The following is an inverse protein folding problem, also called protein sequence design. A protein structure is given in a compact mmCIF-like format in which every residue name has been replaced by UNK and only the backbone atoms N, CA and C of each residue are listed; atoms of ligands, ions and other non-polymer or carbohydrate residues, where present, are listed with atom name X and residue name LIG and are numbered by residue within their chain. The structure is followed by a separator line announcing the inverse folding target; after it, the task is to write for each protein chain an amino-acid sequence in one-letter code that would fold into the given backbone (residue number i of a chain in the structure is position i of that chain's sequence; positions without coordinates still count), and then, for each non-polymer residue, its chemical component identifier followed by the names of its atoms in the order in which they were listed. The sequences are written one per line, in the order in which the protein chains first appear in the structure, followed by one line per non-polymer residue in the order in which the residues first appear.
data_IF_435779532779
#
_entry.id   IF_435779532779
#
_cell.length_a   1.000
_cell.length_b   1.000
_cell.length_c   1.000
_cell.angle_alpha   90.00
_cell.angle_beta   90.00
_cell.angle_gamma   90.00
#
_symmetry.space_group_name_H-M   'P 1'
#
loop_
_entity.id
_entity.type
_entity.pdbx_description
1 polymer ?
#
# COMPACT_ATOMS: atom_id res chain seq x y z
N UNK A 1 9.52 -44.62 0.96
CA UNK A 1 8.28 -44.98 -0.45
C UNK A 1 7.87 -43.36 -0.87
N UNK A 2 8.79 -43.60 -2.27
CA UNK A 2 8.81 -42.58 -3.10
C UNK A 2 8.99 -42.91 -4.70
N UNK A 3 8.66 -44.07 -4.83
CA UNK A 3 8.54 -44.52 -6.21
C UNK A 3 7.44 -44.96 -6.88
N UNK A 4 6.56 -45.49 -6.39
CA UNK A 4 4.97 -45.38 -6.50
C UNK A 4 3.66 -44.66 -6.99
N UNK A 5 3.92 -43.72 -6.65
CA UNK A 5 3.52 -42.06 -7.31
C UNK A 5 4.18 -41.86 -8.77
N UNK A 6 5.08 -41.83 -8.33
CA UNK A 6 6.36 -41.42 -10.05
C UNK A 6 5.48 -42.17 -11.27
N UNK A 7 5.60 -43.56 -10.69
CA UNK A 7 5.15 -44.63 -11.90
C UNK A 7 4.12 -44.70 -12.75
N UNK A 8 3.02 -43.83 -11.96
CA UNK A 8 1.31 -43.84 -11.99
C UNK A 8 1.41 -42.45 -12.75
N UNK A 9 2.17 -41.52 -12.41
CA UNK A 9 2.51 -40.16 -12.90
C UNK A 9 2.82 -40.23 -14.21
N UNK A 10 3.95 -40.91 -14.50
CA UNK A 10 4.80 -40.76 -15.91
C UNK A 10 4.52 -41.65 -16.80
N UNK A 11 3.53 -42.64 -16.33
CA UNK A 11 2.83 -43.38 -17.52
C UNK A 11 1.58 -42.54 -17.70
N UNK A 12 0.52 -41.92 -17.14
CA UNK A 12 -0.31 -41.51 -17.49
C UNK A 12 -0.30 -40.45 -18.06
N UNK A 13 0.38 -39.58 -17.49
CA UNK A 13 0.70 -38.10 -18.15
C UNK A 13 1.11 -37.99 -19.31
N UNK A 14 2.10 -39.31 -20.00
CA UNK A 14 2.55 -38.92 -20.89
C UNK A 14 1.57 -39.57 -21.95
N UNK A 15 0.35 -39.89 -22.18
CA UNK A 15 -0.29 -40.57 -22.61
C UNK A 15 -1.40 -39.46 -22.64
N UNK A 16 -2.01 -38.59 -21.63
CA UNK A 16 -2.31 -37.85 -22.20
C UNK A 16 -1.75 -36.23 -22.37
N UNK A 17 -0.60 -36.17 -22.51
CA UNK A 17 -0.02 -34.57 -22.97
C UNK A 17 0.17 -35.12 -24.39
N UNK A 18 0.06 -36.66 -24.98
CA UNK A 18 0.08 -36.84 -26.35
C UNK A 18 -1.33 -36.85 -26.78
N UNK A 19 -1.91 -37.09 -25.91
CA UNK A 19 -3.41 -36.68 -26.68
C UNK A 19 -4.14 -35.48 -26.53
N UNK A 20 -3.53 -34.52 -25.84
CA UNK A 20 -3.96 -33.13 -26.11
C UNK A 20 -2.44 -32.28 -27.05
N UNK A 21 -1.38 -33.14 -26.88
CA UNK A 21 -1.02 -32.63 -28.52
C UNK A 21 -1.39 -32.69 -29.27
N UNK A 22 -2.17 -34.20 -29.99
CA UNK A 22 -2.56 -34.49 -31.40
C UNK A 22 -3.91 -34.01 -30.94
N UNK A 23 -4.68 -33.61 -30.00
CA UNK A 23 -6.04 -33.04 -29.92
C UNK A 23 -5.72 -31.31 -30.86
N UNK A 24 -4.98 -30.54 -30.27
CA UNK A 24 -4.40 -29.29 -30.42
C UNK A 24 -3.52 -29.94 -32.27
N UNK A 25 -3.01 -30.48 -32.60
CA UNK A 25 -2.34 -30.68 -34.07
C UNK A 25 -3.86 -30.96 -34.62
N UNK A 26 -4.50 -31.97 -34.27
CA UNK A 26 -5.60 -32.04 -35.48
C UNK A 26 -7.18 -31.44 -35.54
N UNK A 27 -7.36 -30.47 -34.37
CA UNK A 27 -7.97 -29.47 -34.41
C UNK A 27 -7.90 -28.00 -34.83
N UNK A 28 -6.67 -27.90 -35.05
CA UNK A 28 -5.97 -26.71 -35.45
C UNK A 28 -5.27 -27.11 -36.92
N UNK A 29 -5.93 -26.48 -37.89
CA UNK A 29 -5.13 -26.83 -39.37
C UNK A 29 -5.05 -25.51 -40.47
N UNK A 30 -5.16 -24.33 -39.89
CA UNK A 30 -5.06 -22.76 -40.58
C UNK A 30 -4.12 -22.09 -39.95
N UNK A 31 -2.98 -21.52 -40.65
CA UNK A 31 -1.98 -21.01 -39.82
C UNK A 31 -2.61 -19.16 -39.97
N UNK A 32 -3.45 -18.82 -40.48
CA UNK A 32 -4.42 -17.84 -40.37
C UNK A 32 -5.59 -17.88 -38.90
N UNK A 33 -6.36 -19.19 -38.47
CA UNK A 33 -6.80 -19.58 -37.60
C UNK A 33 -6.37 -19.25 -36.15
N UNK A 34 -4.99 -19.56 -36.58
CA UNK A 34 -3.87 -19.31 -35.12
C UNK A 34 -3.61 -17.93 -34.64
N UNK A 35 -3.62 -17.14 -35.73
CA UNK A 35 -2.94 -15.96 -36.02
C UNK A 35 -4.37 -14.91 -35.57
N UNK A 36 -5.56 -15.28 -35.66
CA UNK A 36 -6.48 -14.44 -35.56
C UNK A 36 -6.89 -14.79 -34.08
N UNK A 37 -6.75 -16.54 -33.66
CA UNK A 37 -7.09 -16.39 -32.13
C UNK A 37 -6.05 -15.87 -31.51
N UNK A 38 -4.70 -15.84 -31.23
CA UNK A 38 -3.64 -15.29 -31.01
C UNK A 38 -4.06 -13.37 -30.90
N UNK A 39 -4.28 -13.26 -31.86
CA UNK A 39 -4.77 -11.61 -31.65
C UNK A 39 -5.88 -11.26 -30.36
N UNK A 40 -7.34 -12.37 -30.69
CA UNK A 40 -7.89 -11.90 -30.24
C UNK A 40 -7.62 -12.88 -28.64
N UNK A 41 -7.04 -13.61 -27.97
CA UNK A 41 -6.10 -13.43 -26.60
C UNK A 41 -5.43 -12.29 -26.77
N UNK A 42 -4.42 -11.85 -27.49
CA UNK A 42 -3.75 -10.92 -27.00
C UNK A 42 -5.09 -9.55 -27.06
N UNK A 43 -5.82 -9.12 -27.81
CA UNK A 43 -6.94 -8.40 -27.10
C UNK A 43 -7.42 -8.85 -25.65
N UNK A 44 -8.06 -10.03 -25.50
CA UNK A 44 -8.68 -10.35 -24.15
C UNK A 44 -7.66 -10.09 -23.48
N UNK A 45 -6.33 -10.69 -23.21
CA UNK A 45 -5.53 -10.52 -22.37
C UNK A 45 -5.09 -9.12 -22.35
N UNK A 46 -5.00 -8.15 -22.99
CA UNK A 46 -4.73 -6.43 -22.82
C UNK A 46 -5.88 -5.78 -21.97
N UNK A 47 -7.34 -6.20 -22.50
CA UNK A 47 -8.43 -5.98 -21.64
C UNK A 47 -8.38 -6.35 -20.69
N UNK A 48 -7.97 -7.42 -20.02
CA UNK A 48 -7.79 -7.74 -18.71
C UNK A 48 -7.38 -7.02 -17.75
N UNK A 49 -5.80 -7.17 -18.50
CA UNK A 49 -4.83 -6.18 -17.76
C UNK A 49 -5.31 -4.68 -17.48
N UNK A 50 -6.15 -3.86 -18.41
CA UNK A 50 -6.93 -2.28 -18.55
C UNK A 50 -7.69 -2.66 -17.12
N UNK A 51 -8.52 -3.66 -16.99
CA UNK A 51 -9.57 -3.76 -16.20
C UNK A 51 -9.12 -4.29 -14.85
N UNK A 52 -7.82 -5.01 -14.50
CA UNK A 52 -7.15 -5.12 -13.06
C UNK A 52 -6.67 -3.88 -12.85
N UNK A 53 -5.87 -3.17 -13.64
CA UNK A 53 -5.36 -1.75 -13.35
C UNK A 53 -6.53 -0.98 -13.29
N UNK A 54 -7.50 -0.81 -13.60
CA UNK A 54 -8.79 0.03 -13.34
C UNK A 54 -8.88 -0.22 -12.09
N UNK A 55 -9.28 -1.24 -11.67
CA UNK A 55 -10.03 -2.13 -10.26
C UNK A 55 -8.98 -1.99 -9.15
N UNK A 56 -7.46 -1.98 -9.27
CA UNK A 56 -6.43 -1.71 -8.42
C UNK A 56 -6.52 0.00 -8.09
N UNK A 57 -6.54 0.93 -9.15
CA UNK A 57 -6.77 2.41 -9.00
C UNK A 57 -8.41 2.52 -8.45
N UNK A 58 -9.15 2.17 -8.30
CA UNK A 58 -10.55 1.75 -7.96
C UNK A 58 -10.54 2.01 -6.77
N UNK A 59 -9.68 0.51 -5.84
CA UNK A 59 -9.66 0.00 -4.70
C UNK A 59 -8.95 1.38 -3.85
N UNK A 60 -7.98 1.78 -4.92
CA UNK A 60 -6.74 2.98 -4.19
C UNK A 60 -7.68 3.98 -4.04
N UNK A 61 -8.88 4.81 -4.93
CA UNK A 61 -9.53 5.87 -4.54
C UNK A 61 -10.37 5.37 -3.68
N UNK A 62 -11.28 4.32 -3.17
CA UNK A 62 -11.67 4.10 -2.34
C UNK A 62 -11.35 3.92 -1.04
N UNK A 63 -9.84 3.45 -0.57
CA UNK A 63 -9.40 3.59 0.84
C UNK A 63 -9.10 4.77 0.74
N UNK A 64 -8.69 5.60 -0.11
CA UNK A 64 -8.40 7.17 -0.20
C UNK A 64 -9.35 7.56 -0.18
N UNK A 65 -10.47 8.09 -0.38
CA UNK A 65 -12.07 8.31 -0.19
C UNK A 65 -12.66 7.99 1.51
N UNK A 66 -12.15 6.71 1.61
CA UNK A 66 -12.38 6.05 2.98
C UNK A 66 -11.74 7.19 4.46
N UNK A 67 -10.48 7.24 3.91
CA UNK A 67 -9.64 8.38 4.74
C UNK A 67 -9.56 9.96 4.47
N UNK A 68 -10.45 10.17 3.29
CA UNK A 68 -10.30 11.51 2.82
C UNK A 68 -11.94 12.06 3.70
N UNK A 69 -12.92 10.87 3.97
CA UNK A 69 -14.57 11.23 4.86
C UNK A 69 -14.00 11.89 5.93
N UNK A 70 -12.85 10.62 6.44
CA UNK A 70 -12.63 11.13 8.01
C UNK A 70 -12.03 12.25 8.30
N UNK A 71 -11.41 12.82 7.42
CA UNK A 71 -10.92 14.30 7.52
C UNK A 71 -11.64 15.40 6.99
N UNK A 72 -12.71 15.28 6.00
CA UNK A 72 -13.79 16.00 6.34
C UNK A 72 -14.77 15.99 7.16
N UNK A 73 -15.20 15.18 7.76
CA UNK A 73 -15.77 15.01 9.04
C UNK A 73 -15.40 15.56 9.96
N UNK A 74 -13.84 15.92 10.15
CA UNK A 74 -12.70 16.85 11.04
C UNK A 74 -13.50 18.45 10.41
N UNK A 75 -12.55 18.09 9.19
CA UNK A 75 -12.49 19.95 8.45
C UNK A 75 -14.03 20.34 9.27
N UNK A 76 -15.33 19.94 8.37
CA UNK A 76 -16.65 20.25 8.75
C UNK A 76 -16.92 20.36 10.48
N UNK A 77 -16.33 20.03 11.47
CA UNK A 77 -16.08 20.50 12.63
C UNK A 77 -15.36 21.17 13.32
N UNK A 78 -14.17 21.76 12.55
CA UNK A 78 -13.46 22.57 12.58
C UNK A 78 -14.02 24.02 12.16
N UNK A 79 -14.68 23.85 11.11
CA UNK A 79 -15.69 25.33 10.13
C UNK A 79 -16.66 25.34 11.10
N UNK A 80 -17.77 24.94 11.73
CA UNK A 80 -18.56 24.61 12.13
C UNK A 80 -18.65 25.55 13.73
N UNK A 81 -19.75 26.60 13.20
CA UNK A 81 -19.51 28.59 13.78
C UNK A 81 -19.43 27.90 15.45
N UNK A 82 -20.17 26.84 15.93
CA UNK A 82 -20.83 26.68 17.25
C UNK A 82 -19.71 25.49 17.96
N UNK A 83 -18.74 25.36 17.09
CA UNK A 83 -17.45 24.15 17.78
C UNK A 83 -16.74 25.39 18.64
N UNK A 84 -16.47 24.47 20.18
CA UNK A 84 -15.85 25.14 20.83
C UNK A 84 -14.11 25.04 20.64
N UNK A 85 -13.71 26.84 21.12
CA UNK A 85 -12.28 26.40 20.67
C UNK A 85 -11.14 25.33 20.97
N UNK A 86 -11.57 24.18 21.42
CA UNK A 86 -10.78 23.77 22.15
C UNK A 86 -11.16 22.18 20.93
N UNK A 87 -12.39 22.32 20.72
CA UNK A 87 -12.43 21.37 19.67
C UNK A 87 -11.78 21.25 18.50
N UNK A 88 -11.85 22.76 17.80
CA UNK A 88 -10.98 23.20 16.35
C UNK A 88 -9.55 22.73 16.82
N UNK A 89 -9.21 22.97 18.07
CA UNK A 89 -7.19 22.92 17.94
C UNK A 89 -7.07 21.49 18.80
N UNK A 90 -7.92 20.86 19.09
CA UNK A 90 -7.45 19.75 20.20
C UNK A 90 -6.25 18.39 19.03
N UNK A 91 -6.85 18.78 17.93
CA UNK A 91 -6.22 17.60 16.93
C UNK A 91 -4.22 18.24 16.87
N UNK A 92 -4.32 19.60 16.61
CA UNK A 92 -3.09 20.26 15.96
C UNK A 92 -2.54 20.32 17.01
N UNK A 93 -2.95 20.82 18.64
CA UNK A 93 -2.55 20.86 20.06
C UNK A 93 -1.85 19.44 20.44
N UNK A 94 -2.40 18.25 20.02
CA UNK A 94 -1.97 16.86 20.14
C UNK A 94 -1.19 16.45 19.33
N UNK A 95 -1.04 16.82 17.68
CA UNK A 95 -0.14 16.48 17.07
C UNK A 95 1.57 17.64 17.73
N UNK A 96 1.36 18.75 18.03
CA UNK A 96 2.04 19.50 18.78
C UNK A 96 2.94 18.83 19.79
N UNK A 97 2.32 18.31 20.82
CA UNK A 97 2.28 17.14 22.41
C UNK A 97 2.93 16.43 21.94
N UNK A 98 2.84 15.52 20.84
CA UNK A 98 3.30 14.28 20.52
C UNK A 98 4.64 14.49 19.97
N UNK A 99 4.50 15.56 19.22
CA UNK A 99 6.35 15.61 18.47
C UNK A 99 7.26 16.40 19.22
N UNK A 100 6.63 17.59 20.01
CA UNK A 100 7.47 18.40 21.14
C UNK A 100 7.55 17.00 22.44
N UNK A 101 7.16 16.09 22.64
CA UNK A 101 7.52 15.31 23.49
C UNK A 101 8.11 14.23 23.24
N UNK A 102 8.72 13.50 22.05
CA UNK A 102 9.55 12.66 21.30
C UNK A 102 10.74 13.54 21.27
N UNK A 103 10.93 14.99 20.93
CA UNK A 103 11.83 15.45 20.50
C UNK A 103 12.35 15.77 22.04
N UNK A 104 11.49 16.06 23.32
CA UNK A 104 12.36 16.45 24.36
C UNK A 104 12.63 14.91 24.79
N UNK A 105 12.39 14.07 24.64
CA UNK A 105 13.07 12.33 25.12
C UNK A 105 14.23 12.38 24.55
N UNK A 106 14.26 12.90 23.22
CA UNK A 106 15.34 12.66 22.30
C UNK A 106 16.64 13.49 22.98
N UNK A 107 16.52 14.53 23.18
CA UNK A 107 17.29 15.63 24.09
C UNK A 107 17.68 14.98 25.49
N UNK A 108 16.37 14.94 26.13
CA UNK A 108 16.72 14.11 27.84
C UNK A 108 17.74 13.01 27.04
N UNK A 109 17.33 11.98 26.31
CA UNK A 109 18.41 10.58 26.55
C UNK A 109 19.92 11.15 26.06
N UNK A 110 19.81 11.87 24.75
CA UNK A 110 21.19 12.32 24.58
C UNK A 110 22.14 13.62 25.40
N UNK A 111 21.39 14.30 26.27
CA UNK A 111 22.16 15.22 27.13
C UNK A 111 21.76 14.78 28.17
N UNK A 112 21.10 14.55 29.34
CA UNK A 112 20.84 14.02 30.24
C UNK A 112 22.34 13.15 30.74
N UNK A 113 23.29 13.12 31.87
CA UNK A 113 24.29 12.73 31.95
C UNK A 113 23.58 11.48 32.48
N UNK A 114 22.62 11.35 33.31
CA UNK A 114 21.82 10.15 34.32
C UNK A 114 20.95 9.28 33.07
N UNK A 115 20.25 9.44 32.35
CA UNK A 115 20.29 8.72 31.39
C UNK A 115 20.93 8.31 30.29
N UNK A 116 21.92 8.88 30.19
CA UNK A 116 23.43 8.58 29.15
C UNK A 116 23.72 7.49 29.50
N UNK A 117 23.83 7.62 30.85
CA UNK A 117 24.75 6.27 31.74
C UNK A 117 23.93 5.40 31.90
N UNK A 118 22.50 5.49 32.44
CA UNK A 118 21.91 3.94 32.81
C UNK A 118 21.18 3.39 31.69
N UNK A 119 20.58 4.37 30.45
CA UNK A 119 19.92 4.02 29.92
C UNK A 119 21.22 3.69 28.62
N UNK A 120 21.96 4.30 27.91
CA UNK A 120 22.79 3.72 27.22
C UNK A 120 24.57 3.56 27.41
N UNK A 121 24.16 2.89 28.55
CA UNK A 121 25.56 2.07 29.09
C UNK A 121 26.15 1.28 27.95
N UNK A 122 27.53 1.14 27.87
CA UNK A 122 28.10 0.60 26.83
C UNK A 122 27.90 -0.74 27.54
N UNK A 123 27.23 -1.92 26.50
CA UNK A 123 27.19 -3.36 26.33
C UNK A 123 25.86 -3.56 27.70
N UNK A 124 25.14 -2.63 27.61
CA UNK A 124 23.65 -2.70 28.65
C UNK A 124 22.84 -3.42 27.87
N UNK A 125 21.92 -4.45 27.90
CA UNK A 125 20.77 -5.04 27.38
C UNK A 125 19.77 -3.67 27.14
N UNK A 126 19.05 -2.83 27.87
CA UNK A 126 18.89 -1.62 28.24
C UNK A 126 18.97 -0.76 26.63
N UNK A 127 19.86 -0.40 26.10
CA UNK A 127 21.01 0.26 25.39
C UNK A 127 19.68 -0.25 23.78
N UNK A 128 19.76 -1.52 23.84
CA UNK A 128 18.95 -1.59 22.82
C UNK A 128 17.41 -1.77 22.42
N UNK A 129 17.07 -2.26 23.59
CA UNK A 129 15.81 -1.83 24.29
C UNK A 129 15.43 -0.36 23.80
N UNK A 130 16.33 0.61 24.33
CA UNK A 130 15.86 1.82 24.37
C UNK A 130 15.69 2.48 22.55
N UNK A 131 17.29 1.82 21.46
CA UNK A 131 17.27 1.96 19.98
C UNK A 131 15.39 1.75 19.63
N UNK A 132 14.99 0.60 20.39
CA UNK A 132 14.32 0.33 19.46
C UNK A 132 12.86 0.70 19.52
N UNK A 133 12.81 1.39 21.08
CA UNK A 133 11.93 2.04 21.59
C UNK A 133 11.70 3.85 20.33
N UNK A 134 13.15 3.93 20.51
CA UNK A 134 12.94 5.08 19.57
C UNK A 134 12.97 5.34 18.38
N UNK A 135 13.27 4.00 17.85
CA UNK A 135 12.91 3.52 16.67
C UNK A 135 11.26 3.60 16.35
N UNK A 136 10.55 2.64 16.99
CA UNK A 136 8.80 2.79 16.75
C UNK A 136 8.82 4.57 16.98
N UNK A 137 9.42 5.42 18.29
CA UNK A 137 9.04 6.63 18.24
C UNK A 137 9.08 7.23 17.15
N UNK A 138 10.41 7.56 16.30
CA UNK A 138 10.31 7.78 15.01
C UNK A 138 9.10 7.72 14.04
N UNK A 139 9.53 6.19 14.06
CA UNK A 139 7.98 5.97 12.96
C UNK A 139 6.70 6.45 13.25
N UNK A 140 6.28 6.43 14.77
CA UNK A 140 5.20 7.49 15.25
C UNK A 140 4.88 9.38 14.85
N UNK A 141 6.43 9.50 15.12
CA UNK A 141 6.17 10.98 14.54
C UNK A 141 6.41 11.30 13.19
N UNK A 142 7.20 10.23 12.43
CA UNK A 142 6.73 10.63 10.86
C UNK A 142 5.34 10.31 10.10
N UNK A 143 4.73 9.25 10.93
CA UNK A 143 3.12 9.05 10.79
C UNK A 143 2.14 10.46 11.18
N UNK A 144 2.88 10.85 11.85
CA UNK A 144 1.82 12.43 12.45
C UNK A 144 2.55 13.34 11.42
N UNK A 145 3.58 13.55 10.98
CA UNK A 145 4.02 14.37 10.16
C UNK A 145 3.12 14.21 8.58
N UNK A 146 3.62 12.93 8.20
CA UNK A 146 2.40 12.26 7.05
C UNK A 146 1.31 12.71 7.08
N UNK A 147 0.65 12.54 8.24
CA UNK A 147 -0.95 12.73 8.72
C UNK A 147 -1.21 14.40 8.13
N UNK A 148 -0.37 15.31 8.25
CA UNK A 148 -0.60 16.54 8.42
C UNK A 148 -0.21 17.42 7.23
N UNK A 149 0.95 16.84 6.65
CA UNK A 149 1.50 16.92 5.56
C UNK A 149 1.70 16.18 4.52
N UNK A 150 1.23 14.68 4.78
CA UNK A 150 1.38 13.92 3.59
C UNK A 150 0.24 13.89 2.69
N UNK A 151 -0.29 14.35 1.18
CA UNK A 151 -0.97 14.54 0.41
C UNK A 151 -2.48 14.93 1.20
N UNK A 152 -2.80 15.66 0.66
CA UNK A 152 -3.97 16.44 0.82
C UNK A 152 -3.91 17.10 -0.59
N UNK A 153 -3.10 17.64 -0.51
CA UNK A 153 -3.05 18.15 -2.56
C UNK A 153 -2.57 17.42 -3.40
N UNK A 154 -1.92 15.91 -3.18
CA UNK A 154 -1.52 15.08 -3.74
C UNK A 154 -2.58 14.56 -4.82
N UNK A 155 -3.54 13.72 -4.00
CA UNK A 155 -4.59 13.22 -4.10
C UNK A 155 -5.65 13.94 -5.18
N UNK A 156 -6.01 15.78 -4.44
CA UNK A 156 -7.19 16.40 -5.69
C UNK A 156 -5.78 16.92 -6.99
N UNK A 157 -4.49 16.67 -7.15
CA UNK A 157 -4.12 17.14 -8.16
C UNK A 157 -4.18 15.52 -9.33
N UNK A 158 -3.93 14.28 -8.57
CA UNK A 158 -4.07 13.38 -9.26
C UNK A 158 -6.02 12.51 -9.74
N UNK A 159 -6.59 13.23 -8.93
CA UNK A 159 -7.93 13.33 -9.26
C UNK A 159 -8.41 14.13 -10.30
N UNK A 160 -7.69 15.32 -10.20
CA UNK A 160 -7.70 16.44 -11.53
C UNK A 160 -7.05 15.91 -12.75
N UNK A 161 -6.01 15.76 -12.29
CA UNK A 161 -5.26 15.06 -13.64
C UNK A 161 -5.92 13.84 -14.24
N UNK A 162 -6.54 12.81 -13.43
CA UNK A 162 -7.24 11.58 -13.95
C UNK A 162 -8.42 11.85 -15.11
N UNK A 163 -9.03 12.93 -14.04
CA UNK A 163 -10.68 13.35 -14.48
C UNK A 163 -10.04 14.21 -16.46
N UNK A 164 -8.98 14.96 -16.11
CA UNK A 164 -8.35 15.52 -17.26
C UNK A 164 -7.88 14.68 -18.57
N UNK A 165 -7.37 13.18 -18.57
CA UNK A 165 -7.01 12.38 -18.95
C UNK A 165 -8.15 11.62 -19.83
N UNK A 166 -9.06 11.14 -19.11
CA UNK A 166 -10.74 10.66 -19.41
C UNK A 166 -11.21 11.61 -20.48
N UNK A 167 -11.69 13.07 -19.80
CA UNK A 167 -12.03 13.66 -20.78
C UNK A 167 -11.26 14.19 -22.14
N UNK A 168 -10.27 13.78 -22.12
CA UNK A 168 -9.29 14.04 -23.82
C UNK A 168 -9.90 12.84 -24.77
N UNK A 169 -10.06 11.76 -23.52
CA UNK A 169 -10.39 10.20 -24.49
C UNK A 169 -11.66 9.97 -25.15
N UNK A 170 -12.76 11.00 -24.59
CA UNK A 170 -14.44 10.55 -25.02
C UNK A 170 -14.09 11.79 -26.61
#
# INVERSE_FOLDING_TARGET
MMSFFTDIFSGGASSLVTAVGDAIDKNVTSDEERKELDNEIGKATMQYELQMAALGLQETQAYLGDTASARDNQSRVQESEHASWLAKNVHPILAFAIIGLTFFMYWYIAFSKESSTMLMAPNSPMKDIVIYILGALTTVATQVVSYFFGSSSGSADKSKALNSALAKKS
#
